data_IF_789154789914
#
_entry.id   IF_789154789914
#
_cell.length_a   1.000
_cell.length_b   1.000
_cell.length_c   1.000
_cell.angle_alpha   90.00
_cell.angle_beta   90.00
_cell.angle_gamma   90.00
#
_symmetry.space_group_name_H-M   'P 1'
#
loop_
_entity.id
_entity.type
_entity.pdbx_description
1 polymer ?
#
# COMPACT_ATOMS: atom_id res chain seq x y z
N UNK A 1 0.70 -47.24 13.46
CA UNK A 1 1.08 -46.00 14.74
C UNK A 1 0.62 -44.89 13.60
N UNK A 2 -1.13 -44.47 14.89
CA UNK A 2 -1.30 -42.81 14.72
C UNK A 2 -0.69 -42.09 15.57
N UNK A 3 0.05 -40.97 14.50
CA UNK A 3 0.34 -40.12 15.51
C UNK A 3 -0.59 -39.24 15.65
N UNK A 4 -0.88 -39.01 17.31
CA UNK A 4 -1.46 -38.33 18.15
C UNK A 4 -1.01 -36.92 18.23
N UNK A 5 -1.78 -35.99 17.27
CA UNK A 5 -1.90 -34.34 17.30
C UNK A 5 -1.93 -34.03 18.51
N UNK A 6 -1.38 -33.06 19.41
CA UNK A 6 -1.56 -32.84 20.68
C UNK A 6 -2.53 -31.83 21.07
N UNK A 7 -3.91 -32.24 21.34
CA UNK A 7 -4.52 -31.08 21.40
C UNK A 7 -4.37 -29.63 22.39
N UNK A 8 -4.71 -28.30 21.42
CA UNK A 8 -4.40 -27.47 22.20
C UNK A 8 -4.98 -27.08 23.50
N UNK A 9 -4.33 -26.74 24.43
CA UNK A 9 -4.77 -26.07 25.22
C UNK A 9 -5.59 -25.28 25.69
N UNK A 10 -6.46 -25.05 26.19
CA UNK A 10 -7.91 -24.05 26.39
C UNK A 10 -7.41 -22.73 26.27
N UNK A 11 -6.57 -22.04 26.42
CA UNK A 11 -5.73 -21.31 26.79
C UNK A 11 -4.96 -20.29 25.05
N UNK A 12 -4.61 -21.53 24.58
CA UNK A 12 -3.88 -21.74 23.18
C UNK A 12 -4.88 -21.18 22.20
N UNK A 13 -6.16 -21.84 22.35
CA UNK A 13 -7.08 -21.11 21.03
C UNK A 13 -8.03 -19.94 21.78
N UNK A 14 -7.88 -19.46 22.32
CA UNK A 14 -8.11 -18.46 22.88
C UNK A 14 -7.52 -16.89 22.33
N UNK A 15 -6.30 -17.08 22.61
CA UNK A 15 -4.92 -16.52 22.24
C UNK A 15 -4.88 -16.30 20.77
N UNK A 16 -5.43 -17.94 19.96
CA UNK A 16 -4.95 -17.71 18.69
C UNK A 16 -6.10 -17.07 18.12
N UNK A 17 -7.11 -16.65 18.67
CA UNK A 17 -8.68 -16.55 17.69
C UNK A 17 -8.67 -14.73 17.79
N UNK A 18 -7.53 -14.57 18.37
CA UNK A 18 -7.48 -13.23 19.35
C UNK A 18 -6.63 -12.61 18.70
N UNK A 19 -5.12 -13.40 18.07
CA UNK A 19 -4.01 -12.77 17.36
C UNK A 19 -4.74 -13.15 15.92
N UNK A 20 -5.67 -13.79 14.93
CA UNK A 20 -6.22 -13.77 14.27
C UNK A 20 -7.22 -12.53 13.56
N UNK A 21 -8.25 -12.86 14.54
CA UNK A 21 -9.11 -11.11 15.26
C UNK A 21 -7.98 -9.59 14.48
N UNK A 22 -6.98 -9.65 15.36
CA UNK A 22 -6.02 -8.63 15.38
C UNK A 22 -5.18 -8.11 14.10
N UNK A 23 -5.46 -9.36 13.06
CA UNK A 23 -4.00 -9.64 12.19
C UNK A 23 -5.36 -9.17 10.78
N UNK A 24 -6.13 -9.92 11.27
CA UNK A 24 -7.05 -9.68 10.19
C UNK A 24 -7.87 -8.16 10.02
N UNK A 25 -8.01 -7.28 11.47
CA UNK A 25 -8.49 -6.08 11.30
C UNK A 25 -7.56 -4.89 10.60
N UNK A 26 -6.43 -5.51 10.96
CA UNK A 26 -5.18 -4.68 10.95
C UNK A 26 -4.65 -4.53 9.42
N UNK A 27 -4.99 -5.87 8.75
CA UNK A 27 -4.88 -5.64 6.92
C UNK A 27 -5.92 -4.86 6.67
N UNK A 28 -7.42 -5.41 6.97
CA UNK A 28 -8.56 -4.51 6.08
C UNK A 28 -8.34 -3.27 6.91
N UNK A 29 -7.77 -2.30 7.51
CA UNK A 29 -7.87 -1.11 7.84
C UNK A 29 -6.23 -0.73 7.06
N UNK A 30 -5.31 -1.55 6.93
CA UNK A 30 -3.74 -1.32 6.22
C UNK A 30 -3.40 -2.15 4.97
N UNK A 31 -4.37 -2.03 3.78
CA UNK A 31 -4.29 -3.16 2.81
C UNK A 31 -3.12 -2.84 2.31
N UNK A 32 -2.31 -3.97 1.89
CA UNK A 32 -0.76 -3.95 0.77
C UNK A 32 0.19 -4.04 1.62
N UNK A 33 0.24 -4.38 2.97
CA UNK A 33 1.05 -4.60 3.76
C UNK A 33 2.19 -5.74 3.75
N UNK A 34 3.38 -5.67 3.68
CA UNK A 34 4.09 -7.18 3.66
C UNK A 34 4.37 -7.83 4.83
N UNK A 35 4.44 -8.66 5.34
CA UNK A 35 4.72 -9.45 6.54
C UNK A 35 5.49 -8.63 7.73
N UNK A 36 6.90 -8.41 6.97
CA UNK A 36 7.98 -7.49 8.22
C UNK A 36 6.86 -6.46 8.80
N UNK A 37 6.11 -5.41 8.04
CA UNK A 37 5.33 -4.43 8.39
C UNK A 37 4.53 -4.81 9.70
N UNK A 38 3.76 -5.79 9.09
CA UNK A 38 2.37 -6.41 9.98
C UNK A 38 3.34 -6.79 11.54
N UNK A 39 3.94 -7.67 11.37
CA UNK A 39 5.02 -8.38 11.94
C UNK A 39 5.23 -6.87 13.57
N UNK A 40 6.09 -5.94 12.61
CA UNK A 40 6.34 -5.22 14.10
C UNK A 40 5.31 -4.13 14.39
N UNK A 41 3.86 -3.69 13.43
CA UNK A 41 3.15 -3.28 14.02
C UNK A 41 2.04 -4.16 14.88
N UNK A 42 1.96 -4.86 14.88
CA UNK A 42 1.05 -6.03 15.76
C UNK A 42 1.85 -6.60 17.14
N UNK A 43 3.25 -6.95 16.92
CA UNK A 43 4.27 -7.29 17.78
C UNK A 43 4.04 -8.98 17.92
N UNK A 44 4.04 -9.44 17.14
CA UNK A 44 3.96 -11.21 16.89
C UNK A 44 5.27 -11.53 16.50
N UNK A 45 5.19 -12.85 17.02
CA UNK A 45 6.11 -14.13 16.71
C UNK A 45 6.24 -13.59 15.38
N UNK A 46 7.43 -13.96 14.29
CA UNK A 46 7.40 -14.16 13.03
C UNK A 46 6.27 -15.88 12.84
N UNK A 47 6.78 -16.46 12.99
CA UNK A 47 6.58 -17.64 13.30
C UNK A 47 4.79 -18.24 13.59
N UNK A 48 4.53 -17.49 14.57
CA UNK A 48 2.88 -17.25 14.79
C UNK A 48 2.09 -16.49 13.86
N UNK A 49 3.02 -15.15 13.47
CA UNK A 49 2.18 -14.67 12.42
C UNK A 49 2.22 -15.15 11.00
N UNK A 50 3.18 -15.81 10.58
CA UNK A 50 3.36 -16.63 9.50
C UNK A 50 2.01 -17.70 9.22
N UNK A 51 2.01 -18.48 10.35
CA UNK A 51 0.89 -19.20 10.49
C UNK A 51 -0.29 -18.93 10.92
N UNK A 52 -0.72 -17.96 11.34
CA UNK A 52 -1.99 -17.45 10.52
C UNK A 52 -2.31 -16.70 9.44
N UNK A 53 -1.54 -15.82 9.45
CA UNK A 53 -1.53 -15.15 7.85
C UNK A 53 -1.93 -16.30 6.85
N UNK A 54 -1.04 -17.80 7.16
CA UNK A 54 -1.64 -18.84 6.23
C UNK A 54 -3.02 -19.46 6.48
N UNK A 55 -3.45 -19.67 7.72
CA UNK A 55 -4.34 -19.92 7.78
C UNK A 55 -5.74 -18.78 7.52
N UNK A 56 -5.27 -17.60 7.34
CA UNK A 56 -6.19 -16.22 6.99
C UNK A 56 -6.55 -16.62 5.52
N UNK A 57 -5.32 -16.83 4.70
CA UNK A 57 -5.63 -17.28 3.15
C UNK A 57 -6.41 -18.30 3.14
N UNK A 58 -6.27 -19.15 3.63
CA UNK A 58 -6.83 -20.65 3.66
C UNK A 58 -8.28 -20.83 3.83
N UNK A 59 -8.77 -20.19 4.57
CA UNK A 59 -10.31 -19.56 5.25
C UNK A 59 -10.57 -18.54 4.15
N UNK A 60 -9.81 -17.99 2.85
CA UNK A 60 -10.34 -16.92 1.79
C UNK A 60 -11.24 -15.65 2.47
N UNK A 61 -10.38 -15.47 3.77
CA UNK A 61 -10.40 -14.22 4.17
C UNK A 61 -9.48 -13.03 3.69
N UNK A 62 -8.47 -13.11 3.84
CA UNK A 62 -7.62 -12.57 3.12
C UNK A 62 -7.14 -12.93 1.75
N UNK A 63 -6.02 -12.36 1.00
CA UNK A 63 -5.26 -12.62 -0.46
C UNK A 63 -3.96 -12.43 -0.08
N UNK A 64 -2.89 -13.06 -0.68
CA UNK A 64 -1.56 -12.86 -0.65
C UNK A 64 -1.74 -12.66 -2.57
N UNK A 65 -0.96 -11.30 -2.48
CA UNK A 65 -0.33 -10.96 -3.92
C UNK A 65 1.03 -10.85 -3.63
N UNK A 66 2.20 -11.62 -4.78
CA UNK A 66 3.33 -11.00 -4.80
C UNK A 66 3.70 -9.86 -5.64
N UNK A 67 5.10 -9.18 -5.21
CA UNK A 67 5.16 -7.55 -5.69
C UNK A 67 6.25 -7.43 -5.32
N UNK A 68 7.24 -8.09 -6.44
CA UNK A 68 8.69 -7.81 -6.58
C UNK A 68 9.06 -9.04 -5.44
N UNK A 69 9.84 -8.60 -4.45
CA UNK A 69 10.16 -9.59 -3.56
C UNK A 69 9.57 -9.66 -2.66
N UNK A 70 8.70 -9.00 -2.44
CA UNK A 70 7.47 -8.78 -1.16
C UNK A 70 6.33 -9.60 -1.34
N UNK A 71 5.37 -10.47 -0.32
CA UNK A 71 4.35 -11.05 -0.56
C UNK A 71 3.27 -9.92 0.12
N UNK A 72 2.18 -9.26 -0.47
CA UNK A 72 1.55 -8.42 0.39
C UNK A 72 0.46 -8.47 0.59
N UNK A 73 -0.29 -8.52 1.67
CA UNK A 73 -1.55 -8.95 1.86
C UNK A 73 -2.80 -8.09 2.14
N UNK A 74 -4.03 -8.31 1.53
CA UNK A 74 -5.27 -7.60 1.06
C UNK A 74 -6.19 -8.51 1.64
N UNK A 75 -7.48 -7.50 2.12
CA UNK A 75 -9.21 -8.41 2.57
C UNK A 75 -9.25 -8.90 1.50
N UNK A 76 -9.80 -9.84 1.35
CA UNK A 76 -10.82 -11.04 0.36
C UNK A 76 -11.79 -10.21 0.16
N UNK A 77 -12.30 -10.19 -1.56
CA UNK A 77 -12.91 -9.88 -2.17
C UNK A 77 -13.57 -7.92 -1.83
N UNK A 78 -13.19 -7.24 -1.10
CA UNK A 78 -13.07 -5.87 -1.32
C UNK A 78 -12.25 -4.94 -1.58
N UNK A 79 -11.12 -5.13 -2.59
CA UNK A 79 -10.14 -4.19 -3.21
C UNK A 79 -9.99 -5.10 -4.63
N UNK A 80 -10.25 -4.50 -5.74
CA UNK A 80 -9.78 -4.77 -7.23
C UNK A 80 -8.81 -4.91 -7.46
N UNK A 81 -8.14 -5.66 -8.42
CA UNK A 81 -6.62 -5.70 -8.74
C UNK A 81 -6.51 -4.11 -9.23
N UNK A 82 -6.95 -3.21 -9.89
CA UNK A 82 -6.59 -1.72 -9.95
C UNK A 82 -5.96 -1.12 -8.57
N UNK A 83 -6.84 -1.37 -7.46
CA UNK A 83 -7.06 -0.45 -6.52
C UNK A 83 -5.72 -1.24 -5.52
N UNK A 84 -5.27 -2.49 -5.78
CA UNK A 84 -4.13 -3.12 -5.21
C UNK A 84 -3.04 -3.06 -6.07
N UNK A 85 -3.26 -1.98 -7.02
CA UNK A 85 -1.95 -1.54 -7.59
C UNK A 85 -1.40 -0.33 -7.78
N UNK A 86 -2.54 0.57 -7.09
CA UNK A 86 -2.41 1.64 -6.77
C UNK A 86 -2.08 1.41 -5.12
N UNK A 87 -2.55 0.90 -4.53
CA UNK A 87 -1.86 0.49 -3.12
C UNK A 87 -0.81 -0.13 -2.67
N UNK A 88 -0.21 -0.89 -3.87
CA UNK A 88 1.19 -1.44 -3.79
C UNK A 88 2.26 -0.12 -3.80
N UNK A 89 2.15 0.78 -4.39
CA UNK A 89 2.83 2.17 -4.78
C UNK A 89 2.40 3.41 -3.79
N UNK A 90 1.54 3.48 -3.33
CA UNK A 90 1.14 4.20 -2.26
C UNK A 90 1.78 3.85 -0.54
N UNK A 91 1.45 2.74 -0.60
CA UNK A 91 2.66 1.95 0.31
C UNK A 91 4.07 2.61 0.69
N UNK A 92 4.58 2.77 -0.69
CA UNK A 92 6.01 2.93 -0.53
C UNK A 92 6.18 4.95 -0.95
N UNK A 93 7.10 5.39 0.31
CA UNK A 93 6.98 6.81 0.76
C UNK A 93 7.25 7.76 -0.85
N UNK A 94 8.46 7.50 -1.23
CA UNK A 94 8.95 7.79 -2.55
C UNK A 94 7.56 7.86 -3.78
N UNK A 95 7.17 7.09 -3.87
CA UNK A 95 6.12 6.92 -5.48
C UNK A 95 4.72 7.46 -4.61
N UNK A 96 4.41 7.35 -3.76
CA UNK A 96 3.17 8.12 -3.42
C UNK A 96 3.56 9.58 -2.93
N UNK A 97 4.77 10.08 -2.45
CA UNK A 97 5.02 11.45 -2.26
C UNK A 97 4.97 12.23 -4.08
N UNK A 98 5.11 11.35 -5.34
CA UNK A 98 5.14 11.62 -6.32
C UNK A 98 3.81 11.88 -6.64
N UNK A 99 2.61 10.71 -6.48
CA UNK A 99 1.85 10.60 -6.53
C UNK A 99 0.72 11.95 -5.99
N UNK A 100 1.01 12.12 -4.89
CA UNK A 100 0.69 13.39 -4.51
C UNK A 100 0.52 15.04 -4.96
N UNK A 101 1.74 15.22 -5.57
CA UNK A 101 2.70 15.84 -6.17
C UNK A 101 2.03 16.02 -7.41
N UNK A 102 1.63 15.16 -8.41
CA UNK A 102 1.29 15.05 -9.77
C UNK A 102 -0.42 15.60 -9.61
N UNK A 103 -1.11 14.84 -8.40
CA UNK A 103 -2.20 15.48 -8.29
C UNK A 103 -2.47 16.64 -8.44
N UNK A 104 -1.69 17.19 -7.30
CA UNK A 104 -2.01 18.65 -7.42
C UNK A 104 -1.79 19.90 -8.03
N UNK A 105 -0.49 18.91 -8.87
CA UNK A 105 0.26 19.84 -10.16
C UNK A 105 0.29 18.99 -11.14
N UNK A 106 -0.79 18.70 -12.15
CA UNK A 106 -0.99 18.08 -13.56
C UNK A 106 0.15 18.26 -14.19
N UNK A 107 0.22 17.53 -14.64
CA UNK A 107 1.53 18.18 -16.05
C UNK A 107 2.59 18.57 -16.06
N UNK A 108 3.27 18.34 -14.34
CA UNK A 108 4.70 18.82 -14.28
C UNK A 108 5.60 18.17 -14.72
N UNK A 109 6.79 18.79 -15.37
CA UNK A 109 7.93 18.58 -15.94
C UNK A 109 8.70 17.68 -14.69
N UNK A 110 9.74 16.70 -15.25
CA UNK A 110 10.91 16.00 -14.29
C UNK A 110 11.48 17.00 -13.37
N UNK A 111 12.07 18.57 -13.68
CA UNK A 111 12.40 19.35 -12.60
C UNK A 111 11.67 19.74 -11.56
N UNK A 112 10.48 19.93 -12.17
CA UNK A 112 9.70 20.33 -10.99
C UNK A 112 9.29 19.13 -10.01
N UNK A 113 9.03 17.98 -10.50
CA UNK A 113 9.21 16.64 -9.89
C UNK A 113 10.13 16.74 -8.90
N UNK A 114 10.93 16.82 -9.12
CA UNK A 114 12.86 16.48 -8.67
C UNK A 114 12.61 17.74 -7.33
N UNK A 115 12.23 18.93 -8.11
CA UNK A 115 12.81 20.64 -6.56
C UNK A 115 11.81 19.64 -5.63
N UNK A 116 11.27 19.12 -5.37
CA UNK A 116 10.19 18.81 -4.08
C UNK A 116 10.57 17.42 -3.32
N UNK A 117 11.70 16.73 -3.49
CA UNK A 117 12.54 15.96 -2.90
C UNK A 117 13.42 15.99 -2.47
N UNK A 118 14.39 16.13 -1.51
CA UNK A 118 15.54 15.69 -1.01
C UNK A 118 16.50 14.76 -1.17
N UNK A 119 15.77 13.46 -1.89
CA UNK A 119 16.58 12.48 -2.91
C UNK A 119 17.03 12.98 -3.97
N UNK A 120 18.31 12.41 -4.70
CA UNK A 120 18.44 12.40 -5.97
C UNK A 120 17.51 12.50 -6.93
N UNK A 121 18.54 13.02 -7.92
CA UNK A 121 17.73 13.34 -9.34
C UNK A 121 17.39 11.50 -9.97
N UNK A 122 18.45 10.93 -10.21
CA UNK A 122 18.53 9.41 -10.16
C UNK A 122 17.13 8.64 -9.39
N UNK A 123 17.29 8.76 -8.29
CA UNK A 123 16.38 8.18 -7.51
C UNK A 123 14.97 8.58 -7.57
N UNK A 124 14.80 9.84 -8.05
CA UNK A 124 13.26 10.19 -8.14
C UNK A 124 13.19 9.49 -10.02
N UNK A 125 14.23 9.70 -10.75
CA UNK A 125 13.96 8.89 -12.09
C UNK A 125 13.86 7.88 -11.84
N UNK A 126 14.24 6.88 -11.42
CA UNK A 126 13.64 5.48 -11.19
C UNK A 126 12.04 5.52 -10.28
N UNK A 127 11.97 6.16 -9.61
CA UNK A 127 10.21 6.37 -9.10
C UNK A 127 9.23 6.46 -10.02
N UNK A 128 9.32 7.49 -10.95
CA UNK A 128 9.22 7.86 -11.79
C UNK A 128 8.85 6.75 -13.37
N UNK A 129 9.95 6.14 -13.44
CA UNK A 129 10.11 5.03 -14.50
C UNK A 129 9.10 3.60 -13.92
N UNK A 130 9.10 3.40 -12.49
CA UNK A 130 8.20 2.48 -11.61
C UNK A 130 6.50 2.61 -12.06
N UNK A 131 6.58 3.88 -11.59
CA UNK A 131 4.94 4.56 -11.94
C UNK A 131 4.60 4.53 -13.26
N UNK A 132 5.28 4.68 -14.18
CA UNK A 132 5.14 4.92 -15.61
C UNK A 132 4.74 3.36 -15.89
N UNK A 133 5.70 2.39 -15.87
CA UNK A 133 5.28 1.11 -16.12
C UNK A 133 4.40 0.22 -15.30
N UNK A 134 3.56 1.25 -13.82
CA UNK A 134 2.78 0.75 -13.30
C UNK A 134 1.51 1.65 -14.11
N UNK A 135 1.69 2.27 -15.26
CA UNK A 135 0.33 2.89 -15.63
C UNK A 135 -0.15 3.49 -14.89
N UNK A 136 0.69 4.13 -13.72
CA UNK A 136 -0.57 5.17 -12.96
C UNK A 136 -0.19 6.34 -12.68
N UNK A 137 0.93 6.94 -13.81
CA UNK A 137 1.36 7.95 -14.41
C UNK A 137 1.83 7.84 -15.84
N UNK A 138 1.25 8.56 -16.61
CA UNK A 138 1.40 9.01 -18.03
C UNK A 138 2.56 9.88 -18.21
N UNK A 139 2.84 10.03 -19.38
CA UNK A 139 3.92 11.44 -19.89
C UNK A 139 3.38 11.65 -21.25
N UNK A 140 3.64 13.09 -21.50
CA UNK A 140 3.29 13.42 -23.13
C UNK A 140 4.14 14.39 -22.90
N UNK A 141 4.44 14.72 -24.11
CA UNK A 141 5.59 16.00 -24.98
C UNK A 141 5.04 17.11 -25.18
N UNK A 142 4.77 18.00 -25.04
CA UNK A 142 4.67 19.49 -25.29
C UNK A 142 6.15 20.11 -25.59
N UNK A 143 6.01 20.38 -26.49
CA UNK A 143 6.88 21.23 -27.29
C UNK A 143 8.53 20.75 -27.17
N UNK A 144 9.27 21.08 -26.56
CA UNK A 144 10.36 20.62 -26.10
C UNK A 144 10.78 19.82 -24.20
N UNK A 145 9.73 19.58 -23.87
CA UNK A 145 9.33 19.12 -22.31
C UNK A 145 8.37 18.11 -22.39
N UNK A 146 8.70 16.95 -21.19
CA UNK A 146 7.78 16.04 -21.30
C UNK A 146 7.11 15.91 -20.12
N UNK A 147 5.93 16.44 -19.69
CA UNK A 147 5.12 16.32 -18.98
C UNK A 147 4.53 15.31 -18.11
N UNK A 148 4.12 15.03 -17.13
CA UNK A 148 3.66 13.60 -16.02
C UNK A 148 2.52 14.14 -15.32
N UNK A 149 1.13 13.29 -15.86
CA UNK A 149 0.08 13.48 -14.73
C UNK A 149 -0.31 11.76 -14.49
N UNK A 150 -1.15 11.98 -13.47
CA UNK A 150 -1.77 10.84 -12.83
C UNK A 150 -3.03 10.64 -14.24
N UNK A 151 -2.78 8.94 -14.24
CA UNK A 151 -3.64 8.60 -14.99
C UNK A 151 -5.23 7.81 -14.70
N UNK A 152 -5.34 8.31 -13.30
CA UNK A 152 -6.65 7.77 -12.99
C UNK A 152 -6.91 8.47 -11.47
N UNK A 153 -7.00 10.07 -11.09
CA UNK A 153 -6.61 10.81 -10.56
C UNK A 153 -7.65 10.76 -9.04
N UNK A 154 -9.21 10.20 -9.40
CA UNK A 154 -9.78 10.32 -9.03
C UNK A 154 -10.16 8.69 -7.80
N UNK A 155 -9.45 7.36 -8.86
CA UNK A 155 -9.03 6.74 -8.13
C UNK A 155 -7.92 6.57 -7.12
N UNK A 156 -6.71 7.11 -7.48
CA UNK A 156 -5.64 7.32 -6.28
C UNK A 156 -6.20 8.37 -5.17
N UNK A 157 -7.08 9.35 -5.47
CA UNK A 157 -6.98 10.00 -4.49
C UNK A 157 -8.41 9.28 -3.21
N UNK A 158 -9.10 8.45 -3.97
CA UNK A 158 -9.82 7.77 -3.04
C UNK A 158 -9.43 7.30 -2.23
N UNK A 159 -7.95 6.29 -2.70
CA UNK A 159 -7.40 5.47 -2.16
C UNK A 159 -6.44 5.77 -1.20
N UNK A 160 -6.21 7.31 -1.54
CA UNK A 160 -5.13 8.33 -0.49
C UNK A 160 -6.50 8.58 1.00
N UNK A 161 -7.48 9.20 0.68
CA UNK A 161 -8.08 9.37 1.28
C UNK A 161 -8.70 7.88 1.95
N UNK A 162 -8.95 7.08 1.83
CA UNK A 162 -10.04 5.42 2.57
C UNK A 162 -8.66 5.28 2.96
N UNK A 163 -7.45 5.17 3.13
CA UNK A 163 -6.53 4.15 4.13
C UNK A 163 -5.18 5.34 4.54
N UNK A 164 -5.44 6.72 4.63
CA UNK A 164 -4.78 8.05 5.03
C UNK A 164 -4.03 7.03 6.40
N UNK A 165 -4.96 6.96 7.38
CA UNK A 165 -4.47 6.11 8.61
C UNK A 165 -2.67 4.91 8.25
N UNK A 166 -3.21 4.41 7.23
CA UNK A 166 -2.16 3.64 6.86
C UNK A 166 -1.04 4.20 6.65
N UNK A 167 -0.92 4.97 5.93
CA UNK A 167 0.60 5.82 5.73
C UNK A 167 1.21 6.26 6.50
N UNK A 168 0.75 6.48 8.15
CA UNK A 168 1.43 7.48 8.84
C UNK A 168 2.23 8.37 8.50
N UNK A 169 1.66 9.37 7.94
CA UNK A 169 2.62 10.46 6.79
C UNK A 169 1.50 11.85 7.02
N UNK A 170 1.81 13.14 7.79
CA UNK A 170 1.18 13.97 7.38
C UNK A 170 1.50 14.73 6.73
N UNK A 171 2.36 14.62 5.49
CA UNK A 171 1.79 14.83 4.29
C UNK A 171 0.47 13.98 3.54
N UNK A 172 0.19 13.40 3.70
CA UNK A 172 -1.14 12.74 3.35
C UNK A 172 -2.22 13.47 4.06
N UNK A 173 -1.92 13.74 4.97
CA UNK A 173 -2.91 14.66 5.82
C UNK A 173 -3.61 15.61 5.46
N UNK A 174 -2.19 16.49 5.35
CA UNK A 174 -2.44 18.16 4.65
C UNK A 174 -2.82 17.78 2.93
N UNK A 175 -2.45 16.53 2.67
CA UNK A 175 -2.70 16.37 0.87
C UNK A 175 -4.36 16.09 0.82
N UNK A 176 -4.94 15.61 1.89
CA UNK A 176 -6.34 15.28 2.02
C UNK A 176 -7.16 16.38 1.87
N UNK A 177 -6.52 17.02 2.96
CA UNK A 177 -7.32 18.45 3.16
C UNK A 177 -6.94 19.63 1.92
N UNK A 178 -6.09 19.56 1.14
CA UNK A 178 -6.01 20.48 0.19
C UNK A 178 -6.97 19.84 -1.09
N UNK A 179 -7.23 18.59 -1.17
CA UNK A 179 -7.60 17.58 -2.27
C UNK A 179 -9.09 17.98 -2.07
N UNK A 180 -9.17 17.93 -1.07
CA UNK A 180 -11.07 17.99 -0.26
C UNK A 180 -11.25 19.52 -0.47
N UNK A 181 -10.76 20.73 -0.24
CA UNK A 181 -10.87 22.21 -0.71
C UNK A 181 -10.97 22.00 -2.27
N UNK A 182 -10.56 21.34 -3.19
CA UNK A 182 -10.54 21.84 -4.32
C UNK A 182 -11.54 20.72 -5.38
N UNK A 183 -12.01 19.76 -4.67
CA UNK A 183 -13.04 19.04 -4.99
C UNK A 183 -14.44 18.89 -4.20
N UNK A 184 -14.59 19.76 -3.94
CA UNK A 184 -15.83 19.62 -3.16
C UNK A 184 -17.49 18.68 -3.35
#
# INVERSE_FOLDING_TARGET
MQGMTPKPKKGSEAFDIENRKRIFEYIKSHPGKHLREIQRKLDIPLGTLEYHLRYLVELELIVEKEDGHYRRYYPQGTIGSKDKKILSMLNQPIPRKILMFLLLHPNANFKEIAKNFSESPSTISFHVDKLLKSELIKKEKLGREMLYSVVDEQSVAKMLITYKQSFLDSLVESFVETWSELHP
#
